data_IF_677492410199
#
_entry.id   IF_677492410199
#
_cell.length_a   1.000
_cell.length_b   1.000
_cell.length_c   1.000
_cell.angle_alpha   90.00
_cell.angle_beta   90.00
_cell.angle_gamma   90.00
#
_symmetry.space_group_name_H-M   'P 1'
#
loop_
_entity.id
_entity.type
_entity.pdbx_description
1 polymer ?
#
# COMPACT_ATOMS: atom_id res chain seq x y z
N UNK A 1 19.46 -10.60 4.05
CA UNK A 1 19.69 -9.40 3.45
C UNK A 1 18.16 -9.66 2.42
N UNK A 2 17.62 -8.44 3.10
CA UNK A 2 16.23 -7.85 1.91
C UNK A 2 16.26 -7.65 1.28
N UNK A 3 15.79 -7.86 -0.18
CA UNK A 3 15.51 -7.10 -1.72
C UNK A 3 15.51 -5.68 -2.08
N UNK A 4 15.59 -4.85 -1.15
CA UNK A 4 15.68 -3.60 -0.56
C UNK A 4 16.96 -2.69 -1.14
N UNK A 5 17.94 -3.61 -1.53
CA UNK A 5 19.13 -2.65 -1.71
C UNK A 5 19.58 -2.61 -3.18
N UNK A 6 19.16 -3.31 -4.14
CA UNK A 6 19.37 -3.56 -5.09
C UNK A 6 18.89 -2.97 -6.47
N UNK A 7 18.33 -1.55 -6.21
CA UNK A 7 17.30 -0.95 -7.30
C UNK A 7 17.42 0.67 -6.99
N UNK A 8 18.25 1.29 -6.67
CA UNK A 8 18.75 2.64 -6.02
C UNK A 8 20.09 3.03 -6.72
N UNK A 9 20.51 3.42 -7.98
CA UNK A 9 21.73 4.10 -8.16
C UNK A 9 21.20 5.45 -7.19
N UNK A 10 22.50 5.89 -6.44
CA UNK A 10 22.28 7.23 -6.07
C UNK A 10 21.53 8.77 -6.06
N UNK A 11 20.75 9.09 -5.25
CA UNK A 11 20.17 10.31 -5.28
C UNK A 11 19.38 10.37 -3.68
N UNK A 12 20.11 10.82 -2.44
CA UNK A 12 19.46 11.46 -1.45
C UNK A 12 18.05 12.61 -1.66
N UNK A 13 16.91 12.00 -2.12
CA UNK A 13 15.84 12.89 -2.62
C UNK A 13 15.00 12.55 -1.16
N UNK A 14 14.71 13.75 -0.67
CA UNK A 14 13.39 13.72 0.77
C UNK A 14 12.30 13.07 0.23
N UNK A 15 12.27 12.22 -0.77
CA UNK A 15 10.91 11.20 -1.24
C UNK A 15 10.94 9.61 -1.03
N UNK A 16 12.33 9.40 -0.92
CA UNK A 16 12.36 7.68 -0.35
C UNK A 16 11.43 7.08 0.15
N UNK A 17 11.26 5.96 0.46
CA UNK A 17 9.84 4.59 0.94
C UNK A 17 9.79 4.95 2.18
N UNK A 18 11.04 5.03 3.34
CA UNK A 18 11.53 5.16 4.55
C UNK A 18 10.85 6.74 5.01
N UNK A 19 10.88 7.62 3.93
CA UNK A 19 10.39 8.91 4.35
C UNK A 19 8.47 9.02 4.20
N UNK A 20 8.43 8.86 3.42
CA UNK A 20 6.49 8.00 2.84
C UNK A 20 6.66 7.34 4.21
N UNK A 21 6.51 6.01 4.64
CA UNK A 21 6.44 5.22 5.51
C UNK A 21 6.80 6.14 7.17
N UNK A 22 7.83 6.96 7.59
CA UNK A 22 7.27 7.66 8.76
C UNK A 22 6.37 8.85 8.48
N UNK A 23 6.20 9.60 7.68
CA UNK A 23 5.18 10.70 7.38
C UNK A 23 3.97 9.95 7.85
N UNK A 24 3.76 8.43 7.53
CA UNK A 24 2.54 7.76 7.12
C UNK A 24 2.00 7.34 8.73
N UNK A 25 3.10 7.03 9.10
CA UNK A 25 3.16 6.34 10.66
C UNK A 25 2.93 7.79 11.39
N UNK A 26 3.50 9.12 11.38
CA UNK A 26 3.15 9.95 12.59
C UNK A 26 1.57 10.37 11.63
N UNK A 27 0.98 10.85 10.64
CA UNK A 27 -0.14 10.68 10.58
C UNK A 27 -1.75 10.05 10.43
N UNK A 28 -1.11 8.61 11.39
CA UNK A 28 -1.75 7.52 11.45
C UNK A 28 -1.36 7.44 13.13
N UNK A 29 -0.80 8.23 13.90
CA UNK A 29 -0.74 8.06 15.68
C UNK A 29 -2.60 8.90 16.17
N UNK A 30 -3.40 8.02 16.46
CA UNK A 30 -4.43 8.69 17.18
C UNK A 30 -3.90 9.53 18.24
N UNK A 31 -4.03 10.48 18.08
CA UNK A 31 -3.64 11.03 19.95
C UNK A 31 -4.44 10.01 21.19
N UNK A 32 -3.13 9.66 21.79
CA UNK A 32 -4.66 8.89 22.98
C UNK A 32 -4.97 10.25 24.26
N UNK A 33 -6.34 9.80 24.06
CA UNK A 33 -7.25 10.15 25.51
C UNK A 33 -6.63 9.71 26.40
N UNK A 34 -6.22 10.42 27.68
CA UNK A 34 -5.53 9.85 28.65
C UNK A 34 -6.03 8.73 29.33
N UNK A 35 -5.91 7.02 29.49
CA UNK A 35 -6.33 6.41 30.15
C UNK A 35 -5.33 5.47 30.17
N UNK A 36 -4.42 5.34 31.28
CA UNK A 36 -3.63 4.39 31.90
C UNK A 36 -3.69 2.74 31.29
N UNK A 37 -2.73 2.16 30.22
CA UNK A 37 -3.21 0.80 30.26
C UNK A 37 -1.81 -0.02 29.97
N UNK A 38 -1.56 -0.59 30.74
CA UNK A 38 -0.32 -1.86 30.66
C UNK A 38 -0.05 -2.02 29.19
N UNK A 39 1.54 -2.53 29.60
CA UNK A 39 2.16 -2.55 28.09
C UNK A 39 1.48 -4.05 27.49
N UNK A 40 0.58 -3.67 26.44
CA UNK A 40 0.28 -4.55 25.74
C UNK A 40 1.59 -5.53 24.93
N UNK A 41 1.14 -7.19 25.38
CA UNK A 41 1.86 -8.49 24.85
C UNK A 41 2.31 -7.61 23.41
N UNK A 42 3.39 -7.54 22.76
CA UNK A 42 3.95 -7.38 21.19
C UNK A 42 3.63 -8.99 20.81
N UNK A 43 1.90 -8.64 20.47
CA UNK A 43 1.97 -10.00 19.02
C UNK A 43 2.87 -9.44 18.16
N UNK A 44 3.73 -10.65 17.38
CA UNK A 44 4.44 -10.37 16.30
C UNK A 44 2.84 -10.06 14.95
N UNK A 45 2.69 -8.82 14.62
CA UNK A 45 1.97 -8.90 13.87
C UNK A 45 2.64 -9.54 11.99
N UNK A 46 1.78 -10.58 11.90
CA UNK A 46 2.52 -11.01 10.65
C UNK A 46 1.65 -10.83 9.64
N UNK A 47 2.00 -10.17 8.13
CA UNK A 47 2.00 -10.09 6.94
C UNK A 47 2.24 -11.30 5.26
N UNK A 48 1.53 -11.44 5.06
CA UNK A 48 1.52 -12.15 4.46
C UNK A 48 1.22 -11.67 2.79
N UNK A 49 1.80 -11.83 1.51
CA UNK A 49 1.04 -11.68 0.39
C UNK A 49 0.99 -12.69 -0.40
N UNK A 50 0.23 -13.42 -0.58
CA UNK A 50 0.34 -14.61 -1.74
C UNK A 50 1.22 -15.75 -0.58
N UNK A 51 2.05 -16.07 -1.49
CA UNK A 51 3.38 -16.88 -1.03
C UNK A 51 4.44 -16.37 -0.56
N UNK A 52 4.33 -14.92 -0.10
CA UNK A 52 5.52 -14.30 0.72
C UNK A 52 5.42 -13.33 1.46
N UNK A 53 6.39 -13.65 2.49
CA UNK A 53 6.20 -13.01 4.11
C UNK A 53 6.37 -11.59 3.81
N UNK A 54 5.57 -10.40 4.10
CA UNK A 54 6.00 -9.11 4.21
C UNK A 54 6.75 -8.90 5.53
N UNK A 55 7.51 -8.03 5.57
CA UNK A 55 8.56 -7.26 6.67
C UNK A 55 7.36 -6.35 7.35
N UNK A 56 6.94 -5.89 8.54
CA UNK A 56 6.60 -5.27 9.12
C UNK A 56 6.84 -4.15 8.80
N UNK A 57 7.95 -3.61 8.83
CA UNK A 57 8.59 -2.57 8.37
C UNK A 57 8.32 -1.92 6.70
N UNK A 58 7.40 -2.67 6.12
CA UNK A 58 7.13 -2.55 4.66
C UNK A 58 5.74 -2.38 4.55
N UNK A 59 5.05 -2.21 6.07
CA UNK A 59 3.87 -2.18 6.24
C UNK A 59 3.81 -1.03 7.09
N UNK A 60 2.70 0.06 6.28
CA UNK A 60 3.11 1.31 7.29
C UNK A 60 1.46 1.65 7.91
N UNK A 61 0.56 0.95 7.54
CA UNK A 61 -1.02 1.02 8.18
C UNK A 61 -1.52 -0.08 8.01
N UNK A 62 -2.10 -0.76 9.77
CA UNK A 62 -3.59 -1.88 9.21
C UNK A 62 -4.45 -1.87 10.07
N UNK A 63 -5.64 -2.32 9.82
CA UNK A 63 -6.87 -2.21 10.28
C UNK A 63 -6.47 -4.09 10.75
N UNK A 64 -7.64 -4.25 11.78
CA UNK A 64 -7.94 -5.89 12.11
C UNK A 64 -8.35 -6.39 10.63
N UNK A 65 -8.61 -5.42 9.35
CA UNK A 65 -8.99 -6.66 8.09
C UNK A 65 -8.24 -6.54 7.25
N UNK A 66 -7.04 -5.54 6.88
CA UNK A 66 -6.54 -4.97 5.52
C UNK A 66 -5.41 -4.56 6.20
N UNK A 67 -4.05 -4.23 5.32
CA UNK A 67 -2.85 -3.04 5.42
C UNK A 67 -2.59 -2.35 4.47
N UNK A 68 -1.54 -2.06 4.12
CA UNK A 68 -1.40 -1.11 3.67
C UNK A 68 0.70 -1.23 3.59
N UNK A 69 0.79 -1.81 2.10
CA UNK A 69 2.49 -1.66 2.45
C UNK A 69 3.10 -1.06 0.97
N UNK A 70 4.11 -1.08 1.26
CA UNK A 70 4.97 -0.03 -0.30
C UNK A 70 5.17 -1.54 -1.51
N UNK A 71 5.26 -0.91 -2.65
CA UNK A 71 5.46 -1.88 -3.82
C UNK A 71 7.09 -1.44 -3.96
N UNK A 72 7.24 -3.27 -3.97
CA UNK A 72 8.40 -3.38 -4.31
C UNK A 72 8.88 -2.72 -6.22
N UNK A 73 7.86 -2.69 -6.79
CA UNK A 73 8.30 -2.28 -7.95
C UNK A 73 7.07 -1.51 -8.80
N UNK A 74 7.12 -0.28 -7.91
CA UNK A 74 6.25 0.99 -8.51
C UNK A 74 6.17 1.62 -9.73
N UNK A 75 5.21 1.39 -10.30
CA UNK A 75 4.78 1.79 -11.32
C UNK A 75 5.11 3.58 -11.54
N UNK A 76 4.65 4.12 -11.08
CA UNK A 76 4.84 5.62 -10.30
C UNK A 76 5.43 5.72 -9.27
N UNK A 77 6.33 6.80 -8.66
CA UNK A 77 6.66 7.46 -7.33
C UNK A 77 5.63 7.20 -6.17
N UNK A 78 5.51 6.74 -5.46
CA UNK A 78 4.19 6.53 -4.81
C UNK A 78 2.93 5.69 -4.84
N UNK A 79 3.36 4.65 -5.77
CA UNK A 79 2.67 3.27 -5.80
C UNK A 79 3.08 3.10 -4.54
N UNK A 80 1.80 2.34 -3.85
CA UNK A 80 1.77 1.26 -2.75
C UNK A 80 0.35 0.24 -3.16
N UNK A 81 0.29 -0.63 -2.37
CA UNK A 81 -0.49 -1.60 -2.33
C UNK A 81 -1.23 -1.69 -0.75
N UNK A 82 -2.74 -1.68 -0.86
CA UNK A 82 -3.91 -2.32 0.07
C UNK A 82 -4.12 -3.43 -0.18
N UNK A 83 -3.86 -4.55 0.80
CA UNK A 83 -4.45 -5.76 0.82
C UNK A 83 -5.45 -6.21 1.98
N UNK A 84 -6.09 -7.22 1.67
CA UNK A 84 -7.03 -8.13 3.12
C UNK A 84 -6.24 -8.71 3.65
N UNK A 85 -6.03 -8.82 5.07
CA UNK A 85 -5.59 -9.75 6.11
C UNK A 85 -5.54 -11.44 5.54
N UNK A 86 -6.78 -11.45 5.28
CA UNK A 86 -7.27 -12.70 4.83
C UNK A 86 -6.88 -12.70 3.42
N UNK A 87 -6.17 -14.11 2.78
CA UNK A 87 -5.43 -14.49 1.37
C UNK A 87 -6.26 -15.06 0.83
N UNK A 88 -7.16 -14.41 0.21
CA UNK A 88 -8.14 -14.22 -1.20
C UNK A 88 -7.89 -14.10 -2.76
N UNK A 89 -7.98 -14.92 -3.21
CA UNK A 89 -7.35 -15.21 -5.08
C UNK A 89 -8.15 -13.90 -5.38
N UNK A 90 -9.32 -13.98 -5.53
CA UNK A 90 -10.31 -13.29 -5.96
C UNK A 90 -11.43 -12.01 -5.57
N UNK A 91 -11.49 -10.88 -6.20
CA UNK A 91 -12.11 -9.90 -5.34
C UNK A 91 -13.87 -10.23 -5.40
N UNK A 92 -14.28 -11.12 -5.57
CA UNK A 92 -15.64 -11.81 -5.60
C UNK A 92 -15.37 -12.84 -4.53
N UNK A 93 -14.21 -12.75 -3.61
CA UNK A 93 -13.98 -14.31 -2.47
C UNK A 93 -13.94 -13.47 -1.48
N UNK A 94 -14.12 -11.96 -1.24
CA UNK A 94 -13.99 -10.95 -0.06
C UNK A 94 -15.59 -11.47 0.81
N UNK A 95 -15.44 -10.98 1.75
CA UNK A 95 -16.81 -10.52 2.68
C UNK A 95 -17.00 -8.82 2.35
N UNK A 96 -18.41 -8.49 3.06
CA UNK A 96 -18.63 -7.61 2.96
C UNK A 96 -18.17 -6.79 3.33
N UNK A 97 -17.69 -6.96 4.94
CA UNK A 97 -16.87 -6.37 5.41
C UNK A 97 -15.25 -6.32 5.57
N UNK A 98 -14.63 -6.90 4.95
CA UNK A 98 -13.12 -7.01 4.21
C UNK A 98 -13.42 -6.26 2.82
N UNK A 99 -14.67 -5.83 2.20
CA UNK A 99 -15.00 -5.18 1.14
C UNK A 99 -14.93 -4.03 1.45
N UNK A 100 -15.67 -3.58 2.58
CA UNK A 100 -16.03 -2.19 2.79
C UNK A 100 -14.75 -1.56 3.44
N UNK A 101 -13.40 -2.65 4.49
CA UNK A 101 -12.70 -2.16 5.08
C UNK A 101 -11.58 -1.67 4.42
N UNK A 102 -11.44 -2.47 3.25
CA UNK A 102 -10.25 -2.23 2.07
C UNK A 102 -10.18 -1.37 1.29
N UNK A 103 -11.78 -0.95 0.88
CA UNK A 103 -12.06 0.50 -0.27
C UNK A 103 -11.92 2.31 1.04
N UNK A 104 -11.96 1.55 2.55
CA UNK A 104 -11.80 2.57 3.26
C UNK A 104 -10.65 2.77 3.73
N UNK A 105 -9.89 1.73 3.81
CA UNK A 105 -8.46 1.80 3.62
C UNK A 105 -7.76 2.66 2.74
N UNK A 106 -8.22 2.19 1.28
CA UNK A 106 -7.61 2.70 0.25
C UNK A 106 -7.78 3.98 0.06
N UNK A 107 -9.34 4.63 0.19
CA UNK A 107 -9.27 6.28 -0.25
C UNK A 107 -8.80 6.66 1.23
N UNK A 108 -8.33 6.31 2.48
CA UNK A 108 -7.65 7.36 3.48
C UNK A 108 -6.45 6.97 3.00
N UNK A 109 -5.85 5.94 2.68
CA UNK A 109 -4.11 5.95 1.68
C UNK A 109 -4.01 6.93 1.19
N UNK A 110 -5.47 6.82 -0.25
CA UNK A 110 -4.81 7.47 -1.57
C UNK A 110 -4.82 9.38 -1.07
N UNK A 111 -5.46 9.69 -0.51
CA UNK A 111 -5.54 10.73 0.16
C UNK A 111 -4.58 11.69 0.67
N UNK A 112 -3.87 10.81 1.82
CA UNK A 112 -2.56 10.76 2.24
C UNK A 112 -1.40 10.71 1.08
N UNK A 113 -0.98 10.55 0.25
CA UNK A 113 -0.55 9.64 -1.08
C UNK A 113 -0.60 10.74 -1.70
N UNK A 114 -1.49 11.28 -2.42
CA UNK A 114 -2.09 12.45 -3.07
C UNK A 114 -1.14 13.74 -2.50
N UNK A 115 -1.91 14.02 -0.97
CA UNK A 115 -1.15 15.40 -0.39
C UNK A 115 0.27 15.21 -0.42
N UNK A 116 0.60 14.02 0.30
CA UNK A 116 2.30 13.45 -0.08
C UNK A 116 3.15 14.24 -0.93
N UNK A 117 3.06 13.44 -2.36
CA UNK A 117 2.96 13.20 -3.41
C UNK A 117 3.16 14.96 -4.14
N UNK A 118 2.44 15.44 -4.00
CA UNK A 118 1.66 16.77 -4.30
C UNK A 118 1.27 16.21 -6.42
N UNK A 119 0.41 15.26 -5.85
CA UNK A 119 -0.63 14.94 -7.02
C UNK A 119 -1.72 15.66 -6.99
N UNK A 120 -2.15 15.26 -7.98
CA UNK A 120 -3.63 16.13 -8.46
C UNK A 120 -4.95 15.50 -8.88
N UNK A 121 -4.82 13.83 -8.21
CA UNK A 121 -4.99 12.62 -8.97
C UNK A 121 -4.83 11.48 -8.35
N UNK A 122 -5.37 10.43 -8.43
CA UNK A 122 -5.54 9.25 -7.88
C UNK A 122 -5.79 7.86 -9.37
N UNK A 123 -5.19 6.83 -9.45
CA UNK A 123 -5.52 5.58 -10.13
C UNK A 123 -5.54 4.65 -9.17
N UNK A 124 -6.59 4.26 -8.91
CA UNK A 124 -7.14 2.87 -7.88
C UNK A 124 -7.34 2.18 -9.22
N UNK A 125 -6.69 0.45 -8.94
CA UNK A 125 -7.11 -0.32 -9.88
C UNK A 125 -6.30 -1.62 -8.81
N UNK A 126 -7.47 -2.64 -9.46
CA UNK A 126 -7.36 -4.33 -8.99
C UNK A 126 -7.53 -4.90 -10.24
N UNK A 127 -6.16 -5.46 -10.40
CA UNK A 127 -6.07 -7.11 -11.08
C UNK A 127 -6.69 -8.14 -10.91
N UNK A 128 -7.79 -8.43 -10.66
CA UNK A 128 -8.66 -9.44 -10.67
C UNK A 128 -8.51 -10.55 -11.43
N UNK A 129 -7.42 -11.80 -11.29
CA UNK A 129 -7.52 -12.64 -11.81
C UNK A 129 -6.17 -12.78 -12.69
N UNK A 130 -5.51 -13.52 -13.65
CA UNK A 130 -4.40 -13.62 -14.30
C UNK A 130 -4.81 -13.33 -15.69
N UNK A 131 -5.73 -12.88 -16.16
CA UNK A 131 -6.25 -12.68 -17.67
C UNK A 131 -6.32 -11.34 -17.20
N UNK A 132 -6.27 -10.93 -15.84
CA UNK A 132 -6.54 -9.01 -15.97
C UNK A 132 -4.87 -8.66 -15.64
N UNK A 133 -3.94 -9.50 -15.50
CA UNK A 133 -2.88 -8.72 -15.17
C UNK A 133 -2.16 -9.70 -13.88
N UNK A 134 -2.95 -10.15 -12.98
CA UNK A 134 -2.65 -10.32 -11.75
C UNK A 134 -1.33 -10.93 -11.40
N UNK A 135 -0.04 -11.00 -11.02
CA UNK A 135 0.51 -11.41 -10.76
C UNK A 135 1.21 -12.54 -9.37
N UNK A 136 0.35 -11.19 -8.48
CA UNK A 136 0.69 -12.15 -7.49
C UNK A 136 -1.04 -13.21 -6.72
N UNK A 137 -1.81 -14.28 -6.48
CA UNK A 137 -2.87 -14.51 -6.59
C UNK A 137 -3.13 -14.23 -4.98
N UNK A 138 -3.19 -12.99 -4.40
CA UNK A 138 -4.05 -12.28 -3.35
C UNK A 138 -4.06 -11.01 -3.69
N UNK A 139 -5.53 -11.07 -3.84
CA UNK A 139 -6.50 -9.32 -4.20
C UNK A 139 -5.52 -8.25 -3.41
N UNK A 140 -4.79 -7.39 -4.39
CA UNK A 140 -4.68 -5.85 -3.63
C UNK A 140 -5.28 -4.84 -4.08
N UNK A 141 -5.10 -3.71 -4.00
CA UNK A 141 -5.65 -2.52 -4.71
C UNK A 141 -4.57 -1.40 -5.11
N UNK A 142 -3.78 -1.54 -6.16
CA UNK A 142 -2.54 -0.46 -6.15
C UNK A 142 -3.60 1.06 -6.36
N UNK A 143 -2.55 1.68 -5.80
CA UNK A 143 -3.28 3.23 -5.39
C UNK A 143 -1.86 3.73 -5.78
N UNK A 144 -1.91 4.63 -7.08
CA UNK A 144 -0.81 5.55 -7.69
C UNK A 144 -1.54 7.16 -7.44
N UNK A 145 -0.61 7.44 -7.08
CA UNK A 145 -0.67 9.35 -7.38
C UNK A 145 0.24 9.52 -8.65
N UNK A 146 -1.02 10.06 -9.08
CA UNK A 146 -0.98 10.77 -10.36
C UNK A 146 -0.90 12.33 -10.67
N UNK A 147 -0.05 12.43 -11.60
CA UNK A 147 0.78 14.43 -11.97
C UNK A 147 0.36 14.29 -13.69
N UNK A 148 0.62 15.99 -13.95
CA UNK A 148 0.71 15.96 -15.41
C UNK A 148 2.12 15.62 -15.57
N UNK A 149 2.15 14.79 -16.95
CA UNK A 149 3.16 14.74 -17.67
C UNK A 149 4.24 13.42 -16.85
N UNK A 150 3.57 12.31 -16.10
CA UNK A 150 3.79 10.98 -15.40
C UNK A 150 3.86 10.46 -16.51
N UNK A 151 3.14 10.43 -17.42
CA UNK A 151 3.04 9.51 -18.63
C UNK A 151 2.81 10.55 -19.98
N UNK A 152 3.22 10.51 -21.39
CA UNK A 152 2.97 10.94 -22.35
C UNK A 152 1.80 10.78 -22.78
N UNK A 153 0.89 9.67 -23.00
CA UNK A 153 -0.38 9.52 -22.82
C UNK A 153 -0.75 8.49 -21.36
N UNK A 154 -1.73 8.79 -21.43
CA UNK A 154 -2.53 8.30 -20.06
C UNK A 154 -2.86 6.84 -19.54
N UNK A 155 -2.98 6.35 -20.66
CA UNK A 155 -3.25 4.86 -21.12
C UNK A 155 -2.19 3.57 -21.07
N UNK A 156 -1.04 4.60 -21.17
CA UNK A 156 0.39 3.86 -21.19
C UNK A 156 0.67 3.62 -19.91
N UNK A 157 0.00 3.47 -18.96
CA UNK A 157 0.26 3.11 -17.50
C UNK A 157 -0.63 1.43 -16.95
N UNK A 158 -1.05 0.97 -18.60
CA UNK A 158 -1.48 0.18 -18.11
C UNK A 158 -0.35 -1.63 -19.20
N UNK A 159 0.78 -0.76 -19.52
CA UNK A 159 1.53 -1.22 -20.22
C UNK A 159 2.65 -1.78 -19.12
N UNK A 160 2.57 -0.83 -17.82
CA UNK A 160 3.63 -0.99 -16.74
C UNK A 160 3.48 -1.53 -15.87
N UNK A 161 1.65 -1.97 -15.33
CA UNK A 161 1.04 -2.48 -14.63
C UNK A 161 0.90 -4.24 -14.62
#
# INVERSE_FOLDING_TARGET
MTKLQLLYPLGLGLGGPFCFINFCRRGFQTIPLSGGASPAKMSTEFYSFGPYKIDPKEVFYSTPLSYAMVNLRPVVPGNVLVCPRREVKRFADLTVEETQDLWLTAQKIGGRLECFHKASSLTFTIQDGPKAGQTVPHVHIHILPRKDGDFERNDEIYDEM
#
